data_IF_657452151318
#
_entry.id   IF_657452151318
#
_cell.length_a   1.000
_cell.length_b   1.000
_cell.length_c   1.000
_cell.angle_alpha   90.00
_cell.angle_beta   90.00
_cell.angle_gamma   90.00
#
_symmetry.space_group_name_H-M   'P 1'
#
loop_
_entity.id
_entity.type
_entity.pdbx_description
1 polymer ?
#
# COMPACT_ATOMS: atom_id res chain seq x y z
N UNK A 1 18.63 3.68 10.31
CA UNK A 1 19.50 3.72 8.76
C UNK A 1 17.90 3.25 7.91
N UNK A 2 17.16 4.59 7.25
CA UNK A 2 16.09 4.23 6.19
C UNK A 2 16.63 4.42 4.78
N UNK A 3 17.46 3.31 4.58
CA UNK A 3 17.86 3.62 3.39
C UNK A 3 17.61 2.39 2.24
N UNK A 4 16.48 2.09 2.74
CA UNK A 4 15.82 0.70 1.21
C UNK A 4 14.66 1.16 1.19
N UNK A 5 14.37 2.45 0.73
CA UNK A 5 12.74 2.88 -0.39
C UNK A 5 13.11 1.71 -1.51
N UNK A 6 12.37 1.29 -1.86
CA UNK A 6 12.41 0.40 -2.98
C UNK A 6 12.16 1.33 -4.04
N UNK A 7 13.07 1.76 -4.98
CA UNK A 7 12.59 2.79 -6.14
C UNK A 7 11.45 2.44 -6.78
N UNK A 8 11.43 1.05 -6.84
CA UNK A 8 10.26 0.80 -7.86
C UNK A 8 8.99 0.75 -6.97
N UNK A 9 7.76 1.42 -7.59
CA UNK A 9 6.35 1.53 -7.11
C UNK A 9 6.07 0.44 -6.76
N UNK A 10 5.81 -0.73 -7.91
CA UNK A 10 5.24 -1.77 -7.25
C UNK A 10 5.58 -2.47 -5.99
N UNK A 11 7.68 -2.72 -6.03
CA UNK A 11 8.08 -2.99 -4.43
C UNK A 11 7.05 -2.57 -3.44
N UNK A 12 7.14 -1.05 -3.11
CA UNK A 12 6.69 -0.67 -2.32
C UNK A 12 5.11 -0.94 -2.12
N UNK A 13 4.52 -1.18 -2.99
CA UNK A 13 2.95 -1.77 -3.06
C UNK A 13 2.86 -3.07 -2.12
N UNK A 14 4.17 -4.08 -2.45
CA UNK A 14 4.59 -5.59 -2.23
C UNK A 14 4.31 -5.51 -0.82
N UNK A 15 5.55 -4.83 -0.23
CA UNK A 15 5.86 -4.58 0.87
C UNK A 15 4.75 -3.87 1.95
N UNK A 16 3.91 -3.26 1.50
CA UNK A 16 2.45 -2.38 2.18
C UNK A 16 1.84 -3.47 2.57
N UNK A 17 1.15 -4.24 1.37
CA UNK A 17 0.86 -5.97 1.63
C UNK A 17 0.97 -6.65 2.40
N UNK A 18 2.18 -6.77 2.17
CA UNK A 18 2.93 -8.02 2.90
C UNK A 18 3.03 -7.88 4.62
N UNK A 19 3.39 -6.45 4.77
CA UNK A 19 3.36 -5.80 6.28
C UNK A 19 1.96 -6.08 7.31
N UNK A 20 0.94 -5.38 6.64
CA UNK A 20 -0.82 -5.66 6.56
C UNK A 20 -1.14 -6.70 6.95
N UNK A 21 -1.03 -7.36 6.03
CA UNK A 21 -2.19 -8.47 5.58
C UNK A 21 -1.31 -10.16 5.81
N UNK A 22 -0.05 -10.10 5.99
CA UNK A 22 1.05 -11.04 5.87
C UNK A 22 0.64 -11.89 4.58
N UNK A 23 0.40 -11.58 3.53
CA UNK A 23 0.59 -11.85 2.27
C UNK A 23 1.30 -10.99 1.13
N UNK A 24 1.73 -11.80 0.47
CA UNK A 24 2.13 -10.91 -1.11
C UNK A 24 0.35 -10.82 -1.73
N UNK A 25 0.50 -9.29 -2.50
CA UNK A 25 -0.81 -9.04 -3.03
C UNK A 25 -0.79 -9.57 -4.68
N UNK A 26 -1.95 -9.40 -4.92
CA UNK A 26 -2.05 -9.81 -6.21
C UNK A 26 -1.57 -8.47 -7.70
N UNK A 27 -2.00 -9.34 -8.56
CA UNK A 27 -1.70 -7.78 -9.60
C UNK A 27 -2.48 -6.91 -9.74
N UNK A 28 -3.93 -7.02 -9.51
CA UNK A 28 -4.89 -6.58 -9.59
C UNK A 28 -4.96 -5.80 -8.48
N UNK A 29 -4.47 -6.00 -7.44
CA UNK A 29 -4.17 -5.21 -6.06
C UNK A 29 -3.20 -4.28 -6.11
N UNK A 30 -2.39 -4.39 -6.95
CA UNK A 30 -0.77 -3.44 -7.49
C UNK A 30 -1.08 -2.73 -7.94
N UNK A 31 -2.30 -3.20 -9.11
CA UNK A 31 -2.63 -1.94 -10.11
C UNK A 31 -3.49 -1.35 -9.49
N UNK A 32 -4.35 -1.40 -8.67
CA UNK A 32 -4.91 -0.95 -8.33
C UNK A 32 -4.60 0.61 -6.81
N UNK A 33 -3.81 -0.61 -5.83
CA UNK A 33 -3.09 0.59 -5.69
C UNK A 33 -2.23 1.66 -5.98
N UNK A 34 -1.16 1.79 -7.43
CA UNK A 34 -0.96 2.35 -7.83
C UNK A 34 -1.38 3.36 -8.51
N UNK A 35 -3.12 3.06 -9.38
CA UNK A 35 -3.73 3.96 -9.68
C UNK A 35 -4.64 4.97 -8.55
N UNK A 36 -4.53 4.27 -7.56
CA UNK A 36 -5.56 4.95 -5.68
C UNK A 36 -3.75 6.13 -5.80
N UNK A 37 -3.37 5.81 -5.63
CA UNK A 37 -2.22 6.39 -5.11
C UNK A 37 -1.49 7.69 -6.27
N UNK A 38 -2.23 7.59 -7.52
CA UNK A 38 -1.89 8.74 -8.45
C UNK A 38 -3.22 9.60 -8.61
N UNK A 39 -4.28 9.00 -7.95
CA UNK A 39 -5.69 9.97 -7.52
C UNK A 39 -5.01 11.16 -6.61
N UNK A 40 -4.12 11.16 -6.38
CA UNK A 40 -4.21 12.10 -4.81
C UNK A 40 -2.89 13.28 -6.08
N UNK A 41 -3.04 14.38 -4.93
CA UNK A 41 -2.01 16.00 -5.64
C UNK A 41 -1.06 15.40 -5.18
N UNK A 42 -0.28 14.98 -4.70
CA UNK A 42 1.23 14.41 -4.21
C UNK A 42 1.06 13.22 -3.60
N UNK A 43 2.42 12.86 -4.43
CA UNK A 43 2.83 11.30 -4.07
C UNK A 43 2.91 11.02 -2.61
N UNK A 44 3.08 11.99 -1.72
CA UNK A 44 3.76 11.38 -0.46
C UNK A 44 2.36 11.17 -0.03
N UNK A 45 1.26 12.14 -0.17
CA UNK A 45 -0.07 12.20 0.32
C UNK A 45 -1.02 11.00 -0.15
N UNK A 46 -0.96 10.64 -1.40
CA UNK A 46 -0.87 9.24 -2.17
C UNK A 46 -0.86 8.13 -1.36
N UNK A 47 0.90 7.73 -1.23
CA UNK A 47 1.48 6.70 -0.42
C UNK A 47 0.97 6.77 1.15
N UNK A 48 0.72 7.66 2.05
CA UNK A 48 0.10 7.97 2.97
C UNK A 48 -1.54 7.43 3.25
N UNK A 49 -2.34 8.05 2.14
CA UNK A 49 -3.88 7.72 1.88
C UNK A 49 -3.55 5.93 1.76
N UNK A 50 -2.92 5.60 0.74
CA UNK A 50 -3.01 3.86 0.50
C UNK A 50 -2.68 3.26 2.11
N UNK A 51 -1.57 3.18 2.61
CA UNK A 51 -1.10 2.73 3.99
C UNK A 51 -2.19 3.06 5.02
N UNK A 52 -3.06 4.28 5.14
CA UNK A 52 -4.00 4.36 6.25
C UNK A 52 -5.27 3.74 5.93
N UNK A 53 -5.88 3.50 4.08
CA UNK A 53 -7.17 2.59 3.63
C UNK A 53 -6.15 1.12 3.93
N UNK A 54 -4.96 0.26 3.49
CA UNK A 54 -5.19 -1.09 3.93
C UNK A 54 -5.04 -1.05 5.32
N UNK A 55 -4.69 -0.11 6.52
CA UNK A 55 -4.76 -0.27 8.13
C UNK A 55 -6.13 -0.02 8.02
N UNK A 56 -7.18 0.60 7.86
CA UNK A 56 -8.55 0.20 8.01
C UNK A 56 -8.88 -0.73 7.67
N UNK A 57 -8.94 -1.25 6.60
CA UNK A 57 -9.02 -2.84 5.87
C UNK A 57 -8.69 -3.99 7.07
N UNK A 58 -7.62 -4.29 7.51
CA UNK A 58 -7.26 -4.80 8.12
C UNK A 58 -8.03 -5.03 9.93
N UNK A 59 -8.11 -3.31 10.18
CA UNK A 59 -8.92 -3.37 11.36
C UNK A 59 -10.37 -3.78 11.26
N UNK A 60 -11.21 -3.73 10.11
CA UNK A 60 -12.16 -4.15 9.76
C UNK A 60 -12.49 -5.67 9.97
N UNK A 61 -11.11 -6.02 8.87
CA UNK A 61 -11.39 -7.85 9.30
C UNK A 61 -11.04 -8.42 10.42
N UNK A 62 -10.35 -7.66 11.26
CA UNK A 62 -10.16 -8.16 12.43
C UNK A 62 -10.76 -7.94 13.76
N UNK A 63 -12.08 -7.27 13.32
CA UNK A 63 -12.88 -6.50 14.11
C UNK A 63 -14.47 -7.59 13.99
N UNK A 64 -14.15 -8.52 12.50
CA UNK A 64 -15.49 -9.07 12.24
C UNK A 64 -15.62 -10.39 12.33
#
# INVERSE_FOLDING_TARGET
LLSDRPTSEPHRVKLAYERIFNRPPTETEVDAALKFVKTKPDATQGWAALCQSLWASHEFLARS
#
